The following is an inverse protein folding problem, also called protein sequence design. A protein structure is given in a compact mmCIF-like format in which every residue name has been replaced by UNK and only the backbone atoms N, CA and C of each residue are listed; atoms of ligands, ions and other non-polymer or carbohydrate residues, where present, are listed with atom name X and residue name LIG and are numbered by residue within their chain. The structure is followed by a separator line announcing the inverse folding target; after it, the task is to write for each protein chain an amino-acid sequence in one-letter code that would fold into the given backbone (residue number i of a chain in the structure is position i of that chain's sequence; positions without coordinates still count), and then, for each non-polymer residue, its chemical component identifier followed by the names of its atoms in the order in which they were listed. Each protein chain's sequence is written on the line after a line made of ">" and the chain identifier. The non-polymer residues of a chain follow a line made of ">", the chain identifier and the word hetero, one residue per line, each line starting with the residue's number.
data_IF_794101693392
#
_entry.id   IF_794101693392
#
_cell.length_a   1.000
_cell.length_b   1.000
_cell.length_c   1.000
_cell.angle_alpha   90.00
_cell.angle_beta   90.00
_cell.angle_gamma   90.00
#
_symmetry.space_group_name_H-M   'P 1'
#
loop_
_entity.id
_entity.type
_entity.pdbx_description
1 polymer ?
#
# COMPACT_ATOMS: atom_id res chain seq x y z
N UNK A 1 14.38 -8.84 17.00
CA UNK A 1 14.47 -7.91 18.28
C UNK A 1 12.75 -7.23 17.85
N UNK A 2 12.16 -6.94 19.20
CA UNK A 2 11.34 -5.95 18.93
C UNK A 2 10.27 -5.41 17.95
N UNK A 3 9.38 -5.43 17.42
CA UNK A 3 9.80 -4.20 16.31
C UNK A 3 9.96 -2.63 16.34
N UNK A 4 10.04 -1.79 15.08
CA UNK A 4 10.27 -0.83 15.44
C UNK A 4 8.89 0.14 14.35
N UNK A 5 8.38 -0.73 14.05
CA UNK A 5 7.16 -0.05 13.20
C UNK A 5 6.16 0.22 13.34
N UNK A 6 5.42 1.52 12.79
CA UNK A 6 3.95 2.33 13.54
C UNK A 6 3.37 2.28 12.01
N UNK A 7 1.86 2.23 11.79
CA UNK A 7 1.60 2.53 10.86
C UNK A 7 -0.04 3.25 11.57
N UNK A 8 -0.15 4.31 10.77
CA UNK A 8 -1.06 5.19 11.20
C UNK A 8 -2.06 4.82 9.64
N UNK A 9 -3.44 5.09 10.24
CA UNK A 9 -4.92 5.02 8.95
C UNK A 9 -5.73 5.99 9.11
N UNK A 10 -6.23 6.33 8.40
CA UNK A 10 -6.72 7.45 7.92
C UNK A 10 -7.45 7.51 6.08
N UNK A 11 -8.79 8.21 5.83
CA UNK A 11 -9.83 7.64 4.98
C UNK A 11 -9.88 6.60 4.41
N UNK A 12 -9.32 5.59 5.18
CA UNK A 12 -9.46 4.28 5.18
C UNK A 12 -8.71 3.33 3.74
N UNK A 13 -7.56 3.72 4.34
CA UNK A 13 -6.29 3.71 3.63
C UNK A 13 -5.33 3.94 4.92
N UNK A 14 -4.07 3.17 4.42
CA UNK A 14 -3.13 3.25 5.68
C UNK A 14 -2.16 4.56 5.18
N UNK A 15 -1.74 5.50 5.89
CA UNK A 15 -1.38 6.60 5.10
C UNK A 15 0.39 6.77 5.50
N UNK A 16 1.10 7.29 6.64
CA UNK A 16 2.08 6.88 7.28
C UNK A 16 2.57 5.65 7.63
N UNK A 17 3.23 4.91 7.15
CA UNK A 17 4.18 3.78 8.05
C UNK A 17 5.71 4.81 8.63
N UNK A 18 5.87 4.54 9.79
CA UNK A 18 7.43 4.86 10.50
C UNK A 18 7.65 3.72 10.88
N UNK A 19 9.60 4.14 10.53
CA UNK A 19 10.69 3.17 10.92
C UNK A 19 11.74 3.93 10.74
N UNK A 20 12.66 3.45 11.42
CA UNK A 20 12.40 2.70 12.99
C UNK A 20 12.30 3.89 13.97
N UNK A 21 11.23 4.14 13.85
CA UNK A 21 11.20 5.45 14.92
C UNK A 21 9.89 6.52 14.27
N UNK A 22 9.09 6.53 15.46
CA UNK A 22 7.56 7.59 15.28
C UNK A 22 8.27 8.86 14.29
N UNK A 23 9.40 9.72 14.21
CA UNK A 23 9.44 10.66 14.07
C UNK A 23 10.16 10.37 12.28
N UNK A 24 10.06 9.38 12.02
CA UNK A 24 10.84 8.80 10.57
C UNK A 24 9.67 8.07 9.67
N UNK A 25 8.42 9.35 9.29
CA UNK A 25 7.86 8.38 8.18
C UNK A 25 8.26 7.69 6.97
N UNK A 26 8.34 6.83 6.85
CA UNK A 26 9.16 6.10 5.26
C UNK A 26 7.91 5.64 4.14
N UNK A 27 6.74 5.38 4.39
CA UNK A 27 5.64 5.35 3.24
C UNK A 27 4.52 6.81 3.82
N UNK A 28 3.97 7.21 2.38
CA UNK A 28 3.08 8.62 2.94
C UNK A 28 1.53 7.70 2.67
N UNK A 29 1.77 6.97 1.86
CA UNK A 29 0.09 6.14 1.49
C UNK A 29 0.27 5.21 1.10
N UNK A 30 -0.10 3.70 2.29
CA UNK A 30 -0.83 2.65 1.08
C UNK A 30 -2.59 2.85 0.51
N UNK A 31 -2.20 2.94 -0.94
CA UNK A 31 -4.25 2.77 -0.83
C UNK A 31 -4.64 1.30 -1.47
N UNK A 32 -6.19 1.28 -1.00
CA UNK A 32 -6.58 0.62 -1.62
C UNK A 32 -7.32 0.63 -2.99
N UNK A 33 -7.45 -0.29 -3.81
CA UNK A 33 -8.59 0.13 -5.69
C UNK A 33 -8.96 -1.60 -5.41
N UNK A 34 -10.14 -1.00 -5.84
CA UNK A 34 -11.00 -2.40 -6.18
C UNK A 34 -11.51 -2.36 -7.76
N UNK A 35 -10.50 -3.16 -8.74
CA UNK A 35 -10.37 -3.46 -9.50
C UNK A 35 -11.49 -4.19 -10.42
N UNK A 36 -12.79 -3.51 -11.10
CA UNK A 36 -13.49 -5.06 -11.84
C UNK A 36 -13.41 -4.68 -13.28
N UNK A 37 -14.41 -5.29 -13.89
CA UNK A 37 -13.96 -5.49 -15.54
C UNK A 37 -14.54 -4.36 -16.10
N UNK A 38 -15.60 -3.54 -15.60
CA UNK A 38 -16.61 -2.24 -16.31
C UNK A 38 -15.41 -1.34 -15.27
N UNK A 39 -15.58 -1.12 -14.56
CA UNK A 39 -15.22 0.34 -13.35
C UNK A 39 -13.81 -0.04 -12.69
N UNK A 40 -13.25 0.65 -11.54
CA UNK A 40 -12.50 1.11 -10.76
C UNK A 40 -12.91 1.84 -9.33
N UNK A 41 -12.49 1.49 -7.91
CA UNK A 41 -13.05 2.18 -7.17
C UNK A 41 -11.66 2.80 -6.42
N UNK A 42 -11.24 3.99 -6.13
CA UNK A 42 -10.60 4.46 -5.14
C UNK A 42 -11.32 4.22 -3.75
N UNK A 43 -10.82 3.56 -3.06
CA UNK A 43 -11.27 3.83 -1.80
C UNK A 43 -11.20 4.69 -0.89
N UNK A 44 -10.67 5.73 -1.37
CA UNK A 44 -10.29 6.59 -0.56
C UNK A 44 -11.16 7.93 -0.51
N UNK A 45 -10.77 8.11 -2.03
CA UNK A 45 -11.83 9.17 -2.29
C UNK A 45 -13.47 8.77 -2.29
N UNK A 46 -13.73 7.59 -2.12
CA UNK A 46 -15.54 6.99 -1.55
C UNK A 46 -15.38 7.62 -0.50
N UNK A 47 -14.37 7.55 0.34
CA UNK A 47 -14.31 8.17 1.62
C UNK A 47 -15.29 7.30 2.96
N UNK A 48 -16.12 5.96 2.37
CA UNK A 48 -17.30 5.25 3.50
C UNK A 48 -16.28 3.93 3.56
N UNK A 49 -16.08 4.03 5.28
CA UNK A 49 -15.31 2.86 5.50
C UNK A 49 -15.82 3.56 7.39
N UNK A 50 -15.62 1.26 8.26
CA UNK A 50 -15.52 1.30 9.43
C UNK A 50 -14.42 1.30 9.88
N UNK A 51 -13.86 1.35 11.01
CA UNK A 51 -12.99 0.73 11.84
C UNK A 51 -13.22 0.09 12.74
N UNK A 52 -12.91 -0.36 13.45
CA UNK A 52 -13.00 -2.07 14.37
C UNK A 52 -11.67 -2.00 14.85
N UNK A 53 -11.90 -3.11 15.64
CA UNK A 53 -10.72 -4.01 16.84
C UNK A 53 -11.36 -5.01 17.61
N UNK A 54 -10.74 -6.22 17.31
CA UNK A 54 -11.72 -6.91 18.39
C UNK A 54 -11.86 -7.26 19.66
N UNK A 55 -10.49 -6.42 20.22
CA UNK A 55 -10.55 -5.85 21.32
C UNK A 55 -9.84 -4.56 21.40
N UNK A 56 -10.31 -3.44 22.59
CA UNK A 56 -9.08 -2.08 22.49
C UNK A 56 -7.76 -2.39 22.78
N UNK A 57 -7.08 -3.67 23.30
CA UNK A 57 -5.72 -3.75 23.55
C UNK A 57 -5.22 -4.41 22.29
N UNK A 58 -5.84 -5.32 21.57
CA UNK A 58 -5.32 -5.98 20.61
C UNK A 58 -4.71 -5.09 19.34
N UNK A 59 -3.02 -4.49 18.71
CA UNK A 59 -3.15 -3.90 17.49
C UNK A 59 -3.32 -4.84 16.40
N UNK A 60 -4.86 -4.83 16.30
CA UNK A 60 -5.35 -5.35 15.20
C UNK A 60 -6.38 -4.52 14.86
N UNK A 61 -5.86 -3.73 14.27
CA UNK A 61 -7.81 -3.04 13.47
C UNK A 61 -7.84 -3.52 12.48
N UNK A 62 -9.51 -3.46 12.11
CA UNK A 62 -9.89 -3.72 10.68
C UNK A 62 -10.39 -2.57 9.97
N UNK A 63 -9.96 -2.34 8.97
CA UNK A 63 -10.53 -1.39 8.08
C UNK A 63 -11.53 -2.00 7.04
N UNK A 64 -12.96 -1.69 7.12
CA UNK A 64 -14.14 -2.17 6.07
C UNK A 64 -15.00 -1.42 5.07
N UNK A 65 -14.70 -1.48 4.35
CA UNK A 65 -15.18 -0.22 2.79
C UNK A 65 -16.16 -1.22 2.98
N UNK A 66 -17.60 -1.01 2.48
CA UNK A 66 -18.72 -1.32 1.69
C UNK A 66 -19.22 -0.71 0.78
N UNK A 67 -19.88 -0.86 -0.43
CA UNK A 67 -20.82 0.17 -1.27
C UNK A 67 -21.78 -0.83 -2.32
N UNK A 68 -22.08 0.25 -3.31
CA UNK A 68 -23.25 -0.70 -3.85
C UNK A 68 -22.06 -2.00 -4.56
N UNK A 69 -22.81 -3.34 -4.58
CA UNK A 69 -22.25 -4.74 -5.10
C UNK A 69 -20.51 -5.23 -4.61
N UNK A 70 -20.20 -4.13 -3.38
CA UNK A 70 -18.48 -4.58 -3.73
C UNK A 70 -18.21 -4.86 -2.25
N UNK A 71 -17.08 -4.94 -1.56
CA UNK A 71 -16.71 -5.03 0.13
C UNK A 71 -15.23 -5.54 0.11
N UNK A 72 -14.51 -4.75 0.65
CA UNK A 72 -13.32 -4.97 1.38
C UNK A 72 -13.28 -4.93 2.84
N UNK A 73 -12.46 -6.08 3.35
CA UNK A 73 -11.98 -6.00 4.85
C UNK A 73 -10.28 -6.57 4.50
N UNK A 74 -10.03 -4.99 5.29
CA UNK A 74 -8.21 -5.25 5.50
C UNK A 74 -8.22 -5.33 6.98
N UNK A 75 -7.30 -6.39 7.55
CA UNK A 75 -6.98 -6.57 8.79
C UNK A 75 -5.19 -6.06 8.63
N UNK A 76 -4.87 -5.08 9.62
CA UNK A 76 -3.70 -4.54 9.95
C UNK A 76 -3.43 -4.98 10.95
N UNK A 77 -1.84 -5.48 10.95
CA UNK A 77 -1.10 -6.32 11.89
C UNK A 77 0.49 -5.49 12.24
N UNK A 78 1.49 -4.91 12.72
CA UNK A 78 2.45 -4.74 12.62
C UNK A 78 2.78 -5.93 13.33
N UNK A 79 3.70 -6.89 13.05
CA UNK A 79 4.03 -8.42 13.37
C UNK A 79 4.93 -7.86 14.65
N UNK A 80 4.87 -8.48 16.09
CA UNK A 80 5.49 -8.16 17.21
C UNK A 80 7.03 -8.28 16.84
N UNK A 81 7.57 -9.01 16.11
CA UNK A 81 8.97 -9.65 16.08
C UNK A 81 9.68 -8.94 15.25
N UNK A 82 9.36 -8.52 14.27
CA UNK A 82 9.65 -8.33 12.52
C UNK A 82 8.67 -6.77 12.33
N UNK A 83 9.74 -6.35 11.58
CA UNK A 83 10.16 -4.63 11.11
C UNK A 83 8.62 -4.82 9.75
N UNK A 84 7.84 -5.42 10.55
CA UNK A 84 6.66 -5.95 9.06
C UNK A 84 5.61 -5.32 9.42
N UNK A 85 4.40 -4.71 8.42
CA UNK A 85 2.92 -4.63 8.86
C UNK A 85 2.60 -5.81 7.64
N UNK A 86 1.74 -6.64 8.43
CA UNK A 86 1.08 -7.89 8.22
C UNK A 86 -0.42 -7.42 7.30
N UNK A 87 -1.05 -7.33 6.24
CA UNK A 87 -2.24 -7.06 5.64
C UNK A 87 -3.10 -8.40 5.44
N UNK A 88 -4.27 -8.75 5.94
CA UNK A 88 -4.94 -9.94 5.87
C UNK A 88 -6.21 -8.83 5.19
N UNK A 89 -6.77 -9.06 3.83
CA UNK A 89 -7.66 -8.81 3.27
C UNK A 89 -8.72 -9.59 2.78
N UNK A 90 -9.88 -9.61 2.40
CA UNK A 90 -10.97 -10.03 2.05
C UNK A 90 -12.06 -9.09 1.04
N UNK A 91 -12.10 -9.70 -0.30
CA UNK A 91 -12.67 -8.71 -0.82
C UNK A 91 -14.10 -9.60 -1.34
N UNK A 92 -15.24 -8.88 -1.64
CA UNK A 92 -16.67 -9.14 -2.02
C UNK A 92 -17.00 -8.39 -3.30
N UNK A 93 -18.10 -9.10 -4.38
CA UNK A 93 -17.85 -8.79 -5.45
C UNK A 93 -16.90 -9.22 -6.53
N UNK A 94 -17.55 -8.78 -7.67
CA UNK A 94 -16.44 -9.09 -9.08
C UNK A 94 -15.26 -8.26 -9.35
N UNK A 95 -14.40 -8.05 -8.09
CA UNK A 95 -12.94 -7.22 -8.01
C UNK A 95 -11.93 -7.77 -7.46
N UNK A 96 -10.77 -7.25 -7.67
CA UNK A 96 -9.52 -7.83 -7.42
C UNK A 96 -8.86 -6.48 -6.99
N UNK A 97 -8.38 -6.44 -5.65
CA UNK A 97 -7.68 -5.71 -5.12
C UNK A 97 -6.02 -5.44 -5.90
N UNK A 98 -6.32 -4.03 -5.81
CA UNK A 98 -5.01 -3.95 -6.46
C UNK A 98 -4.92 -2.54 -5.16
N UNK A 99 -3.26 -2.49 -4.85
CA UNK A 99 -2.81 -1.20 -4.13
C UNK A 99 -1.66 -0.62 -5.01
N UNK A 100 -1.76 0.83 -4.34
CA UNK A 100 -0.46 1.85 -4.83
C UNK A 100 -0.08 2.47 -3.76
N UNK A 101 1.31 1.66 -3.03
CA UNK A 101 2.31 2.23 -2.30
C UNK A 101 3.00 3.78 -2.74
N UNK A 102 3.08 4.64 -1.98
CA UNK A 102 3.95 5.81 -2.34
C UNK A 102 4.95 5.78 -1.02
N UNK A 103 6.04 5.18 -1.62
CA UNK A 103 7.14 5.38 -0.62
C UNK A 103 7.94 6.61 -0.32
N UNK A 104 7.86 7.87 1.00
CA UNK A 104 9.02 8.29 1.47
C UNK A 104 9.94 8.12 1.78
N UNK A 105 10.96 7.22 1.26
CA UNK A 105 12.06 6.97 2.30
C UNK A 105 13.09 7.68 2.35
N UNK A 106 13.51 7.97 3.55
CA UNK A 106 14.75 9.11 3.81
C UNK A 106 14.47 10.12 4.17
N UNK A 107 12.70 10.61 4.72
CA UNK A 107 12.64 11.66 5.23
C UNK A 107 11.96 12.86 4.24
N UNK A 108 12.40 12.53 2.76
CA UNK A 108 12.34 13.78 1.45
C UNK A 108 11.34 13.46 0.74
N UNK A 109 10.98 12.29 0.37
CA UNK A 109 10.04 11.71 -0.53
C UNK A 109 10.51 11.69 -2.06
N UNK A 110 11.84 12.29 -2.14
CA UNK A 110 12.80 12.18 -3.23
C UNK A 110 13.67 11.52 -3.52
N UNK A 111 14.65 10.91 -4.92
CA UNK A 111 15.69 10.16 -5.00
C UNK A 111 15.17 9.08 -4.79
N UNK A 112 14.00 8.67 -4.11
CA UNK A 112 13.65 7.19 -4.10
C UNK A 112 13.87 6.67 -5.05
N UNK A 113 14.50 5.09 -5.18
CA UNK A 113 14.72 3.92 -6.58
C UNK A 113 13.90 3.33 -6.50
N UNK A 114 12.67 2.51 -7.31
CA UNK A 114 12.02 1.76 -6.94
C UNK A 114 12.25 0.32 -7.84
N UNK A 115 12.64 -1.12 -7.92
CA UNK A 115 12.55 -1.82 -8.89
C UNK A 115 11.77 -2.73 -8.20
N UNK A 116 11.28 -3.58 -9.77
CA UNK A 116 10.72 -5.29 -9.15
C UNK A 116 11.52 -6.48 -8.91
N UNK A 117 11.71 -7.01 -8.50
CA UNK A 117 12.91 -8.48 -8.68
C UNK A 117 11.76 -9.77 -8.11
N UNK A 118 12.02 -10.42 -9.01
CA UNK A 118 10.97 -11.74 -8.88
C UNK A 118 9.18 -11.08 -9.17
N UNK A 119 8.42 -11.64 -7.99
CA UNK A 119 6.75 -11.14 -7.55
C UNK A 119 6.92 -10.32 -6.39
N UNK A 120 8.31 -9.44 -6.05
CA UNK A 120 8.41 -8.39 -4.91
C UNK A 120 8.48 -7.15 -5.56
N UNK A 121 7.99 -5.91 -5.31
CA UNK A 121 8.28 -4.51 -5.45
C UNK A 121 9.15 -3.90 -3.83
N UNK A 122 10.17 -3.48 -4.83
CA UNK A 122 11.19 -3.19 -3.64
C UNK A 122 11.46 -1.44 -4.01
N UNK A 123 11.24 -0.30 -2.82
CA UNK A 123 12.35 1.05 -3.05
C UNK A 123 13.14 1.20 -1.67
N UNK A 124 14.15 1.96 -2.13
CA UNK A 124 15.51 2.16 -1.25
C UNK A 124 15.52 4.04 -1.69
N UNK A 125 16.13 4.56 -0.51
CA UNK A 125 16.87 6.00 -0.56
C UNK A 125 18.12 6.11 -1.00
N UNK A 126 19.13 6.66 -1.55
CA UNK A 126 20.27 6.65 -1.81
C UNK A 126 21.04 6.99 -0.20
N UNK A 127 20.45 8.05 0.48
CA UNK A 127 21.70 8.25 1.89
C UNK A 127 21.00 7.80 3.03
N UNK A 128 20.06 6.48 3.27
CA UNK A 128 20.15 5.56 4.03
C UNK A 128 20.04 4.14 3.74
N UNK A 129 20.63 3.47 4.58
CA UNK A 129 20.24 2.06 4.41
C UNK A 129 19.47 1.26 5.06
N UNK A 130 18.34 1.99 4.34
CA UNK A 130 17.13 1.34 4.17
C UNK A 130 16.22 0.64 2.94
N UNK A 131 15.19 -0.06 3.15
CA UNK A 131 14.45 -1.12 1.54
C UNK A 131 13.40 -1.64 2.18
N UNK A 132 12.33 -0.72 1.71
CA UNK A 132 11.09 -0.90 1.37
C UNK A 132 10.67 -2.61 0.24
N UNK A 133 10.31 -3.48 0.74
CA UNK A 133 9.47 -4.42 0.64
C UNK A 133 7.97 -4.71 0.66
N UNK A 134 7.19 -5.31 -1.11
CA UNK A 134 6.28 -5.30 -0.83
C UNK A 134 5.98 -6.75 -1.09
N UNK A 135 5.55 -7.53 -0.76
CA UNK A 135 5.44 -8.82 -1.01
C UNK A 135 4.43 -9.82 -0.63
N UNK A 136 3.67 -10.48 -1.44
CA UNK A 136 2.29 -11.13 -0.99
C UNK A 136 2.75 -12.47 -0.80
N UNK A 137 1.77 -13.39 -0.52
CA UNK A 137 1.59 -14.76 -0.16
C UNK A 137 0.96 -15.65 -1.33
N UNK A 138 0.04 -14.41 -2.16
CA UNK A 138 -0.42 -15.23 -3.53
C UNK A 138 -0.10 -14.14 -4.66
N UNK A 139 0.28 -14.48 -5.51
CA UNK A 139 0.77 -13.90 -6.86
C UNK A 139 0.35 -12.54 -7.10
N UNK A 140 1.08 -11.71 -7.12
CA UNK A 140 0.80 -9.97 -7.74
C UNK A 140 0.94 -10.21 -9.17
N UNK A 141 -0.17 -10.04 -10.01
CA UNK A 141 -0.16 -10.00 -11.45
C UNK A 141 0.14 -9.01 -12.05
N UNK A 142 0.00 -7.79 -11.97
CA UNK A 142 0.07 -5.99 -12.61
C UNK A 142 0.78 -5.34 -11.81
N UNK A 143 2.26 -6.02 -11.48
CA UNK A 143 3.48 -4.96 -11.03
C UNK A 143 3.99 -3.78 -11.87
N UNK A 144 4.26 -2.53 -10.99
CA UNK A 144 4.99 -1.72 -11.73
C UNK A 144 5.23 -1.08 -10.53
N UNK A 145 6.58 -0.30 -11.46
CA UNK A 145 7.37 0.80 -10.37
C UNK A 145 7.15 2.28 -11.72
N UNK A 146 7.24 3.58 -10.83
CA UNK A 146 7.35 4.43 -11.93
C UNK A 146 6.86 5.79 -11.00
N UNK A 147 7.04 6.90 -11.93
CA UNK A 147 7.07 8.13 -10.83
C UNK A 147 5.82 8.92 -10.73
N UNK A 148 5.75 9.51 -9.31
CA UNK A 148 4.52 10.20 -9.38
C UNK A 148 4.22 11.69 -10.54
N UNK A 149 2.83 11.27 -10.86
CA UNK A 149 2.54 12.32 -11.76
C UNK A 149 2.74 11.77 -13.30
N UNK A 150 2.93 10.89 -13.30
CA UNK A 150 3.68 10.48 -15.07
C UNK A 150 3.34 9.00 -14.98
N UNK A 151 4.04 8.03 -14.76
CA UNK A 151 4.11 7.05 -14.32
C UNK A 151 3.67 5.95 -13.32
N UNK A 152 3.15 6.72 -12.43
CA UNK A 152 2.78 5.75 -11.31
C UNK A 152 1.09 5.02 -11.38
N UNK A 153 1.22 4.25 -10.39
CA UNK A 153 -0.44 3.50 -10.69
C UNK A 153 -1.71 4.31 -10.57
N UNK A 154 -1.34 5.70 -9.99
CA UNK A 154 -2.85 6.49 -10.09
C UNK A 154 -3.19 7.01 -11.57
N UNK A 155 -1.85 7.06 -12.24
CA UNK A 155 -1.83 7.78 -13.36
C UNK A 155 -2.48 6.41 -14.49
N UNK A 156 -2.11 5.23 -14.11
CA UNK A 156 -2.36 3.92 -14.94
C UNK A 156 -3.89 3.84 -14.48
N UNK A 157 -4.47 3.76 -13.73
CA UNK A 157 -6.03 3.71 -13.05
C UNK A 157 -7.10 5.19 -14.20
N UNK A 158 -6.01 6.13 -13.99
CA UNK A 158 -7.09 7.19 -14.21
C UNK A 158 -6.82 7.22 -15.71
N UNK A 159 -6.09 6.56 -16.66
CA UNK A 159 -6.08 6.55 -18.10
C UNK A 159 -7.09 5.84 -18.32
N UNK A 160 -6.54 4.19 -18.04
CA UNK A 160 -7.08 2.45 -18.12
C UNK A 160 -7.65 2.13 -17.39
N UNK A 161 -8.21 2.31 -16.56
CA UNK A 161 -9.11 1.49 -15.49
C UNK A 161 -8.88 0.55 -15.35
N UNK A 162 -7.35 0.09 -15.30
CA UNK A 162 -7.07 -1.00 -14.60
C UNK A 162 -5.27 -0.50 -14.46
N UNK A 163 -4.46 -2.06 -13.99
CA UNK A 163 -2.98 -1.45 -13.97
C UNK A 163 -2.65 -2.39 -15.53
N UNK A 164 -1.92 -1.39 -16.44
CA UNK A 164 -1.65 -1.18 -17.64
C UNK A 164 0.09 -1.85 -17.86
N UNK A 165 0.56 -0.36 -16.92
CA UNK A 165 2.02 -0.57 -16.92
C UNK A 165 2.79 -1.33 -16.18
N UNK A 166 3.41 -1.83 -16.78
CA UNK A 166 4.87 -3.26 -16.08
C UNK A 166 6.23 -2.72 -16.36
N UNK A 167 6.36 -1.57 -16.01
CA UNK A 167 7.77 -0.83 -15.62
C UNK A 167 8.25 -1.81 -14.25
N UNK A 168 9.88 -2.48 -14.51
CA UNK A 168 10.19 -2.82 -13.42
C UNK A 168 11.52 -1.88 -12.83
N UNK A 169 11.48 -0.84 -13.35
CA UNK A 169 12.13 0.12 -12.83
C UNK A 169 12.51 1.40 -13.10
N UNK A 170 12.31 2.49 -11.89
CA UNK A 170 12.34 3.71 -11.73
C UNK A 170 13.69 3.99 -11.24
N UNK A 171 14.41 4.21 -11.85
CA UNK A 171 15.70 4.90 -11.04
C UNK A 171 15.54 6.20 -10.37
N UNK A 172 16.58 6.91 -9.95
CA UNK A 172 16.30 8.06 -9.37
C UNK A 172 16.19 9.21 -10.63
N UNK A 173 15.31 10.15 -10.34
CA UNK A 173 15.03 11.57 -11.06
C UNK A 173 16.38 12.65 -10.34
#
# INVERSE_FOLDING_TARGET
>A
GSARLWATVGHGIINEIYWPATGRPQIRDLGFYLIGEDRWIDLKRVRQYGLSRPKPYLPLLTIAHAGDGYGLTVEVLPDPRRDVLLLRYEVEGPFRLGIIVAPHLGETGYDNRAWVDGCDLYASAPNAPLTLCVTADGAMTDQSVGYVGASDGWQDLSRHGRFTYAFTSAPRR
#
